data_IF_638367292286
#
_entry.id   IF_638367292286
#
_cell.length_a   1.000
_cell.length_b   1.000
_cell.length_c   1.000
_cell.angle_alpha   90.00
_cell.angle_beta   90.00
_cell.angle_gamma   90.00
#
_symmetry.space_group_name_H-M   'P 1'
#
loop_
_entity.id
_entity.type
_entity.pdbx_description
1 polymer ?
#
# COMPACT_ATOMS: atom_id res chain seq x y z
N UNK A 1 30.03 -24.03 3.63
CA UNK A 1 29.66 -23.20 2.76
C UNK A 1 27.97 -22.42 3.76
N UNK A 2 28.55 -20.99 3.35
CA UNK A 2 27.80 -20.33 4.58
C UNK A 2 26.12 -20.66 4.99
N UNK A 3 25.91 -20.66 6.68
CA UNK A 3 24.56 -21.01 6.92
C UNK A 3 23.68 -19.48 6.60
N UNK A 4 23.30 -19.69 5.69
CA UNK A 4 22.25 -18.27 5.67
C UNK A 4 20.94 -18.86 5.79
N UNK A 5 20.52 -19.05 7.21
CA UNK A 5 19.11 -19.26 7.69
C UNK A 5 18.40 -17.68 7.47
N UNK A 6 17.20 -18.15 6.66
CA UNK A 6 15.86 -16.90 6.84
C UNK A 6 15.20 -17.18 7.74
N UNK A 7 14.62 -16.13 8.60
CA UNK A 7 13.22 -16.12 9.34
C UNK A 7 12.13 -16.14 7.97
N UNK A 8 11.05 -16.76 8.07
CA UNK A 8 10.02 -16.39 7.49
C UNK A 8 8.95 -16.61 8.43
N UNK A 9 7.25 -15.75 8.54
CA UNK A 9 6.79 -15.59 9.21
C UNK A 9 5.30 -16.49 8.44
N UNK A 10 4.64 -16.48 9.06
CA UNK A 10 3.18 -17.67 7.92
C UNK A 10 2.06 -16.58 8.44
N UNK A 11 1.17 -16.52 7.71
CA UNK A 11 0.07 -15.29 8.24
C UNK A 11 -0.72 -15.32 9.95
N UNK A 12 -0.04 -16.30 10.00
CA UNK A 12 -0.77 -17.11 11.63
C UNK A 12 0.03 -16.90 12.89
N UNK A 13 1.10 -16.22 12.25
CA UNK A 13 2.32 -14.83 13.24
C UNK A 13 3.20 -16.34 13.59
N UNK A 14 3.21 -17.51 13.01
CA UNK A 14 4.20 -18.49 13.48
C UNK A 14 5.79 -18.42 12.33
N UNK A 15 6.66 -18.29 12.96
CA UNK A 15 8.31 -18.07 12.75
C UNK A 15 8.63 -19.30 12.58
N UNK A 16 9.43 -19.47 11.44
CA UNK A 16 10.13 -20.68 10.87
C UNK A 16 11.28 -19.77 10.35
N UNK A 17 12.02 -20.25 10.65
CA UNK A 17 13.89 -20.31 10.75
C UNK A 17 14.37 -21.34 9.58
N UNK A 18 14.40 -21.29 8.52
CA UNK A 18 14.57 -22.26 7.36
C UNK A 18 16.03 -21.30 6.69
N UNK A 19 16.48 -22.31 6.09
CA UNK A 19 17.94 -22.21 5.50
C UNK A 19 17.47 -21.64 3.92
N UNK A 20 18.18 -20.55 3.02
CA UNK A 20 18.29 -19.75 1.99
C UNK A 20 17.52 -20.91 0.74
N UNK A 21 18.26 -22.00 0.47
CA UNK A 21 17.63 -22.84 -0.18
C UNK A 21 16.23 -23.64 -0.35
N UNK A 22 15.67 -24.23 0.83
CA UNK A 22 13.98 -24.06 1.44
C UNK A 22 13.71 -23.02 1.25
N UNK A 23 13.65 -21.78 1.68
CA UNK A 23 13.36 -20.80 1.75
C UNK A 23 12.78 -20.46 -0.09
N UNK A 24 13.77 -20.30 -0.84
CA UNK A 24 14.01 -20.18 -2.26
C UNK A 24 12.89 -21.30 -3.27
N UNK A 25 13.05 -22.95 -2.44
CA UNK A 25 11.87 -23.54 -3.26
C UNK A 25 10.39 -23.45 -2.31
N UNK A 26 10.07 -22.86 -1.68
CA UNK A 26 9.29 -22.95 -1.34
C UNK A 26 8.50 -22.14 -2.63
N UNK A 27 7.78 -22.67 -3.63
CA UNK A 27 6.94 -21.77 -4.81
C UNK A 27 5.95 -21.07 -4.53
N UNK A 28 5.46 -21.33 -3.04
CA UNK A 28 3.80 -21.06 -2.92
C UNK A 28 4.48 -19.35 -2.32
N UNK A 29 5.38 -18.89 -1.62
CA UNK A 29 5.56 -17.35 -1.23
C UNK A 29 6.27 -17.13 -2.20
N UNK A 30 6.91 -17.77 -3.49
CA UNK A 30 7.27 -16.79 -4.30
C UNK A 30 6.41 -16.32 -5.39
N UNK A 31 5.64 -17.34 -6.19
CA UNK A 31 3.99 -17.13 -6.66
C UNK A 31 3.05 -16.66 -5.70
N UNK A 32 3.04 -15.95 -4.25
CA UNK A 32 2.06 -15.26 -4.01
C UNK A 32 2.70 -14.01 -4.15
N UNK A 33 4.21 -13.53 -3.93
CA UNK A 33 4.44 -12.26 -4.00
C UNK A 33 4.75 -12.02 -5.63
N UNK A 34 4.82 -12.82 -6.65
CA UNK A 34 4.93 -12.30 -8.42
C UNK A 34 3.27 -12.62 -8.78
N UNK A 35 2.30 -13.24 -7.90
CA UNK A 35 1.25 -12.98 -8.55
C UNK A 35 0.33 -11.77 -8.08
N UNK A 36 0.58 -11.58 -6.78
CA UNK A 36 -0.07 -10.34 -6.32
C UNK A 36 0.71 -9.11 -7.00
N UNK A 37 2.15 -9.10 -7.32
CA UNK A 37 2.47 -7.50 -7.39
C UNK A 37 1.78 -6.83 -8.30
N UNK A 38 1.50 -7.55 -9.60
CA UNK A 38 1.25 -6.81 -10.91
C UNK A 38 -0.35 -6.52 -10.18
N UNK A 39 -1.11 -7.78 -9.64
CA UNK A 39 -2.42 -7.05 -9.01
C UNK A 39 -2.59 -6.13 -8.12
N UNK A 40 -1.36 -5.52 -7.57
CA UNK A 40 -1.29 -4.39 -6.70
C UNK A 40 -0.90 -3.54 -7.19
N UNK A 41 -0.57 -3.54 -8.32
CA UNK A 41 0.05 -2.58 -9.03
C UNK A 41 -1.11 -2.03 -9.68
N UNK A 42 -1.62 -2.87 -10.43
CA UNK A 42 -2.86 -2.68 -11.19
C UNK A 42 -4.24 -2.10 -10.26
N UNK A 43 -4.20 -2.32 -8.99
CA UNK A 43 -5.70 -1.90 -8.07
C UNK A 43 -5.30 -0.83 -7.19
N UNK A 44 -3.61 -0.22 -7.17
CA UNK A 44 -3.34 0.74 -7.24
C UNK A 44 -3.04 1.73 -8.09
N UNK A 45 -2.96 1.37 -8.67
CA UNK A 45 -3.26 2.30 -10.16
C UNK A 45 -4.48 2.86 -10.88
N UNK A 46 -5.69 1.59 -10.65
CA UNK A 46 -7.31 2.00 -10.82
C UNK A 46 -7.62 2.76 -9.53
N UNK A 47 -6.87 2.90 -8.29
CA UNK A 47 -7.24 3.58 -6.72
C UNK A 47 -6.63 5.21 -7.27
N UNK A 48 -5.27 4.81 -7.91
CA UNK A 48 -5.13 6.45 -8.34
C UNK A 48 -5.98 7.27 -9.20
N UNK A 49 -6.21 6.53 -10.64
CA UNK A 49 -6.93 7.10 -11.23
C UNK A 49 -8.24 7.23 -10.83
N UNK A 50 -8.87 6.88 -10.05
CA UNK A 50 -10.21 6.84 -9.22
C UNK A 50 -10.11 8.15 -8.80
N UNK A 51 -9.03 8.68 -8.03
CA UNK A 51 -8.33 9.89 -7.26
C UNK A 51 -7.92 10.98 -8.12
N UNK A 52 -7.51 10.31 -9.22
CA UNK A 52 -7.17 11.83 -10.41
C UNK A 52 -8.24 12.75 -10.97
N UNK A 53 -7.77 13.95 -11.21
CA UNK A 53 -8.87 15.07 -11.35
C UNK A 53 -10.14 15.39 -10.66
N UNK A 54 -10.19 14.27 -8.96
CA UNK A 54 -11.38 14.58 -8.41
C UNK A 54 -10.69 15.66 -7.14
N UNK A 55 -11.69 16.49 -6.82
CA UNK A 55 -11.57 17.61 -5.90
C UNK A 55 -11.65 16.39 -4.24
N UNK A 56 -10.92 17.55 -3.39
CA UNK A 56 -10.90 16.66 -2.06
C UNK A 56 -11.86 16.16 -1.57
N UNK A 57 -12.86 16.64 -1.77
CA UNK A 57 -14.17 16.85 -0.93
C UNK A 57 -15.40 15.67 -2.17
N UNK A 58 -14.87 15.48 -3.69
CA UNK A 58 -15.82 14.57 -3.94
C UNK A 58 -14.77 12.77 -3.37
N UNK A 59 -13.39 13.09 -3.39
CA UNK A 59 -13.08 12.23 -2.73
C UNK A 59 -13.19 11.56 -1.68
N UNK A 60 -13.57 12.19 -0.97
CA UNK A 60 -14.06 12.00 0.80
C UNK A 60 -15.73 11.85 0.11
N UNK A 61 -16.60 12.18 -0.54
CA UNK A 61 -17.78 11.20 -0.66
C UNK A 61 -17.59 10.32 -1.16
N UNK A 62 -16.94 9.99 -2.50
CA UNK A 62 -16.84 8.58 -2.94
C UNK A 62 -16.26 6.97 -1.87
N UNK A 63 -14.96 7.84 -1.48
CA UNK A 63 -14.72 6.50 -0.75
C UNK A 63 -14.97 7.12 1.14
N UNK A 64 -16.25 7.25 0.94
CA UNK A 64 -17.42 7.70 2.72
C UNK A 64 -16.50 7.75 3.97
N UNK A 65 -14.95 8.84 3.92
CA UNK A 65 -14.08 9.26 4.69
C UNK A 65 -14.93 10.51 5.38
N UNK A 66 -14.78 10.62 6.56
CA UNK A 66 -15.15 11.95 7.65
C UNK A 66 -14.18 12.55 7.06
N UNK A 67 -14.41 13.64 7.26
CA UNK A 67 -13.62 15.26 7.49
C UNK A 67 -13.42 15.43 8.63
N UNK A 68 -12.25 14.82 9.65
CA UNK A 68 -12.04 15.15 10.57
C UNK A 68 -10.64 16.40 11.03
N UNK A 69 -10.77 17.11 10.27
CA UNK A 69 -9.95 18.03 10.57
C UNK A 69 -10.46 19.74 10.62
N UNK A 70 -10.61 20.60 11.89
CA UNK A 70 -10.93 21.40 12.05
C UNK A 70 -10.81 22.47 11.03
N UNK A 71 -11.43 23.70 11.02
CA UNK A 71 -11.45 24.88 9.60
C UNK A 71 -10.55 25.43 9.82
N UNK A 72 -9.67 25.57 10.84
CA UNK A 72 -8.30 25.98 11.22
C UNK A 72 -7.08 25.23 10.24
N UNK A 73 -6.92 23.93 10.79
CA UNK A 73 -6.32 23.79 10.32
C UNK A 73 -6.50 23.00 8.37
N UNK A 74 -7.90 22.54 7.86
CA UNK A 74 -8.04 22.66 6.90
C UNK A 74 -7.40 23.83 6.01
N UNK A 75 -7.58 25.31 6.28
CA UNK A 75 -7.27 26.23 5.71
C UNK A 75 -5.53 26.37 6.13
N UNK A 76 -4.90 25.84 6.74
CA UNK A 76 -3.53 25.52 7.17
C UNK A 76 -3.20 24.72 6.30
N UNK A 77 -3.96 23.10 5.66
CA UNK A 77 -3.58 22.34 5.07
C UNK A 77 -3.46 22.50 3.26
N UNK A 78 -4.73 23.70 3.35
CA UNK A 78 -4.77 23.72 1.81
C UNK A 78 -3.79 25.10 1.47
N UNK A 79 -3.81 25.79 2.60
CA UNK A 79 -2.49 26.96 1.95
C UNK A 79 -1.09 25.84 2.22
N UNK A 80 -0.56 25.43 2.90
CA UNK A 80 0.30 24.42 2.54
C UNK A 80 0.38 23.64 1.51
N UNK A 81 -0.75 23.21 1.00
CA UNK A 81 -0.73 21.97 -0.21
C UNK A 81 -1.47 23.44 -2.10
N UNK A 82 -1.26 24.26 -1.28
CA UNK A 82 -1.64 25.22 -2.88
C UNK A 82 -0.25 24.77 -3.75
N UNK A 83 0.71 24.06 -3.78
CA UNK A 83 1.11 24.14 -5.18
C UNK A 83 0.43 22.69 -5.61
N UNK A 84 -0.34 21.87 -5.39
CA UNK A 84 -1.18 20.89 -5.47
C UNK A 84 -2.16 21.60 -6.41
N UNK A 85 -2.63 22.76 -6.00
CA UNK A 85 -4.16 23.55 -6.80
C UNK A 85 -4.05 23.20 -8.86
N UNK A 86 -5.16 23.22 -8.84
CA UNK A 86 -5.54 22.71 -10.17
C UNK A 86 -5.05 21.15 -10.92
N UNK A 87 -5.54 20.00 -10.01
CA UNK A 87 -5.28 18.99 -10.20
C UNK A 87 -7.15 18.89 -10.27
#
# INVERSE_FOLDING_TARGET
MKNDKIKLVSFEGDEFIVDKYTASMSTVILNILEDIKPLLDLTCGKIASMMKDKTTEEIRAEFDIVNDFTREEEKQIREENRWCGDI
#
